data_IF_106699961688
#
_entry.id   IF_106699961688
#
_cell.length_a   1.000
_cell.length_b   1.000
_cell.length_c   1.000
_cell.angle_alpha   90.00
_cell.angle_beta   90.00
_cell.angle_gamma   90.00
#
_symmetry.space_group_name_H-M   'P 1'
#
loop_
_entity.id
_entity.type
_entity.pdbx_description
1 polymer ?
#
# COMPACT_ATOMS: atom_id res chain seq x y z
N UNK A 1 -49.04 3.71 42.40
CA UNK A 1 -48.05 3.68 43.00
C UNK A 1 -47.07 2.45 42.08
N UNK A 2 -46.04 3.61 41.22
CA UNK A 2 -46.10 2.77 40.54
C UNK A 2 -44.38 1.75 40.06
N UNK A 3 -44.19 0.75 40.31
CA UNK A 3 -42.98 -0.47 40.00
C UNK A 3 -42.11 0.11 39.19
N UNK A 4 -41.97 1.05 38.48
CA UNK A 4 -41.84 1.43 36.97
C UNK A 4 -40.12 2.41 37.22
N UNK A 5 -39.97 2.83 38.21
CA UNK A 5 -38.73 3.80 38.44
C UNK A 5 -37.81 3.23 38.92
N UNK A 6 -37.35 2.02 39.48
CA UNK A 6 -36.35 1.02 40.32
C UNK A 6 -35.49 0.93 39.49
N UNK A 7 -36.11 0.05 37.89
CA UNK A 7 -35.19 -0.17 36.69
C UNK A 7 -34.51 0.36 35.98
N UNK A 8 -34.61 1.66 35.99
CA UNK A 8 -33.72 2.84 35.07
C UNK A 8 -32.19 2.80 35.93
N UNK A 9 -32.54 2.96 37.07
CA UNK A 9 -30.54 3.30 37.51
C UNK A 9 -30.04 2.25 37.20
N UNK A 10 -30.02 1.07 38.02
CA UNK A 10 -29.22 -0.09 37.33
C UNK A 10 -28.83 -0.50 36.61
N UNK A 11 -29.56 -0.27 35.31
CA UNK A 11 -29.41 -0.64 33.91
C UNK A 11 -28.35 -0.15 33.42
N UNK A 12 -28.31 1.15 33.60
CA UNK A 12 -26.93 1.98 33.46
C UNK A 12 -25.50 1.98 33.69
N UNK A 13 -25.74 1.59 35.14
CA UNK A 13 -24.50 1.10 36.02
C UNK A 13 -24.00 -0.22 35.84
N UNK A 14 -25.11 -0.93 35.36
CA UNK A 14 -24.15 -2.06 34.49
C UNK A 14 -23.08 -1.79 33.10
N UNK A 15 -24.48 -0.80 32.43
CA UNK A 15 -23.51 -1.02 30.95
C UNK A 15 -22.50 -0.34 31.08
N UNK A 16 -21.92 1.11 31.79
CA UNK A 16 -20.75 1.72 32.83
C UNK A 16 -19.61 0.68 33.30
N UNK A 17 -20.13 -0.49 34.14
CA UNK A 17 -19.20 -1.37 34.48
C UNK A 17 -18.84 -2.36 33.68
N UNK A 18 -19.66 -2.45 32.20
CA UNK A 18 -19.14 -3.41 30.54
C UNK A 18 -18.22 -2.73 30.54
N UNK A 19 -18.24 -1.39 29.94
CA UNK A 19 -17.19 -0.79 29.38
C UNK A 19 -16.02 -0.01 30.17
N UNK A 20 -15.48 -0.37 31.62
CA UNK A 20 -14.32 -0.59 32.35
C UNK A 20 -14.01 -1.94 31.82
N UNK A 21 -15.03 -3.11 31.94
CA UNK A 21 -14.39 -4.10 32.21
C UNK A 21 -13.81 -4.60 30.12
N UNK A 22 -14.12 -3.79 29.61
CA UNK A 22 -13.28 -3.86 27.94
C UNK A 22 -12.19 -3.15 27.52
N UNK A 23 -11.70 -2.73 28.47
CA UNK A 23 -10.84 -1.45 28.64
C UNK A 23 -9.49 -2.47 29.58
N UNK A 24 -9.57 -3.28 30.55
CA UNK A 24 -8.78 -3.98 31.01
C UNK A 24 -8.23 -5.16 31.25
N UNK A 25 -8.49 -5.50 29.66
CA UNK A 25 -7.96 -6.88 29.39
C UNK A 25 -6.09 -7.39 28.58
N UNK A 26 -5.70 -5.70 28.52
CA UNK A 26 -4.32 -5.63 28.06
C UNK A 26 -3.19 -5.25 29.02
N UNK A 27 -3.67 -5.21 30.89
CA UNK A 27 -2.34 -5.01 31.62
C UNK A 27 -1.62 -6.14 32.15
N UNK A 28 -1.35 -7.21 31.16
CA UNK A 28 -0.28 -8.32 32.14
C UNK A 28 1.25 -7.47 32.24
N UNK A 29 1.50 -7.27 33.37
CA UNK A 29 2.64 -7.15 33.06
C UNK A 29 3.64 -8.28 33.70
N UNK A 30 4.34 -8.95 32.74
CA UNK A 30 5.65 -9.90 33.02
C UNK A 30 7.11 -9.32 32.86
N UNK A 31 7.55 -9.78 34.51
CA UNK A 31 8.84 -9.00 34.36
C UNK A 31 9.83 -9.39 33.66
N UNK A 32 10.84 -8.44 33.14
CA UNK A 32 12.08 -8.92 32.16
C UNK A 32 11.70 -9.86 30.95
N UNK A 33 11.84 -9.32 30.12
CA UNK A 33 12.31 -10.05 28.47
C UNK A 33 11.07 -9.16 27.20
N UNK A 34 11.45 -8.23 26.88
CA UNK A 34 10.47 -7.71 25.51
C UNK A 34 9.63 -8.71 24.68
N UNK A 35 8.57 -9.12 24.79
CA UNK A 35 7.62 -10.46 24.73
C UNK A 35 7.53 -9.73 22.90
N UNK A 36 7.56 -8.99 22.44
CA UNK A 36 7.63 -8.24 21.16
C UNK A 36 8.58 -8.55 20.34
N UNK A 37 9.86 -9.93 21.07
CA UNK A 37 10.75 -10.31 20.56
C UNK A 37 10.84 -11.37 20.62
N UNK A 38 10.03 -12.32 20.76
CA UNK A 38 9.43 -14.02 20.42
C UNK A 38 9.58 -14.37 19.03
N UNK A 39 10.35 -14.59 18.33
CA UNK A 39 10.44 -14.98 17.25
C UNK A 39 9.97 -16.70 17.06
N UNK A 40 9.56 -17.67 16.11
CA UNK A 40 9.90 -18.99 15.94
C UNK A 40 11.22 -19.19 15.10
N UNK A 41 11.66 -19.68 15.78
CA UNK A 41 13.13 -20.82 15.63
C UNK A 41 12.63 -21.23 13.71
N UNK A 42 13.05 -20.43 12.71
CA UNK A 42 13.18 -20.25 11.35
C UNK A 42 14.38 -20.38 11.10
N UNK A 43 14.65 -21.07 9.69
CA UNK A 43 15.95 -20.69 9.08
C UNK A 43 15.72 -19.99 7.81
N UNK A 44 14.73 -19.64 7.21
CA UNK A 44 13.96 -18.60 6.20
C UNK A 44 13.53 -16.98 6.85
N UNK A 45 14.02 -15.95 6.12
CA UNK A 45 13.72 -15.15 6.88
C UNK A 45 12.12 -14.73 7.19
N UNK A 46 11.56 -14.09 8.09
CA UNK A 46 10.35 -14.06 8.86
C UNK A 46 9.53 -12.98 8.11
N UNK A 47 10.00 -12.14 7.13
CA UNK A 47 9.50 -11.45 6.06
C UNK A 47 8.61 -12.12 4.83
N UNK A 48 7.16 -11.45 4.19
CA UNK A 48 6.77 -12.15 3.53
C UNK A 48 7.53 -12.33 2.36
N UNK A 49 7.64 -13.71 1.77
CA UNK A 49 7.80 -14.11 0.58
C UNK A 49 9.53 -13.81 0.18
N UNK A 50 10.42 -13.93 1.42
CA UNK A 50 11.61 -14.13 1.82
C UNK A 50 12.16 -15.34 1.93
N UNK A 51 12.51 -15.62 0.92
CA UNK A 51 13.20 -17.24 1.01
C UNK A 51 14.71 -17.18 1.68
N UNK A 52 15.40 -15.67 1.74
CA UNK A 52 16.78 -15.65 2.21
C UNK A 52 17.09 -16.49 3.86
N UNK A 53 18.15 -16.92 3.52
CA UNK A 53 18.41 -17.54 4.76
C UNK A 53 18.69 -16.22 6.52
N UNK A 54 18.16 -16.78 7.69
CA UNK A 54 18.52 -15.94 8.62
C UNK A 54 19.90 -15.95 9.23
N UNK A 55 20.08 -14.96 9.57
CA UNK A 55 21.40 -14.36 10.61
C UNK A 55 21.42 -14.86 11.38
N UNK A 56 22.99 -15.36 11.92
CA UNK A 56 23.20 -16.21 13.34
C UNK A 56 22.25 -14.96 14.66
N UNK A 57 21.67 -15.73 15.58
CA UNK A 57 21.00 -14.73 16.56
C UNK A 57 19.94 -14.04 16.14
N UNK A 58 19.72 -13.73 14.60
CA UNK A 58 18.53 -13.07 14.08
C UNK A 58 17.30 -13.88 13.93
N UNK A 59 16.33 -13.03 13.29
CA UNK A 59 15.18 -13.65 12.49
C UNK A 59 14.72 -13.22 11.27
N UNK A 60 15.65 -12.53 10.72
CA UNK A 60 15.78 -11.85 9.47
C UNK A 60 16.87 -11.76 8.86
N UNK A 61 17.33 -11.98 7.42
CA UNK A 61 18.11 -12.12 6.38
C UNK A 61 19.25 -11.14 6.12
N UNK A 62 20.16 -10.40 6.08
CA UNK A 62 20.82 -9.75 5.65
C UNK A 62 20.44 -8.51 4.98
N UNK A 63 20.02 -8.72 3.80
CA UNK A 63 19.13 -7.96 3.14
C UNK A 63 17.94 -6.98 3.96
N UNK A 64 17.40 -7.49 4.90
CA UNK A 64 16.27 -7.00 5.83
C UNK A 64 16.61 -6.90 6.93
N UNK A 65 17.85 -6.58 7.31
CA UNK A 65 18.81 -6.60 8.79
C UNK A 65 18.14 -5.32 8.97
N UNK A 66 17.61 -4.27 8.41
CA UNK A 66 17.26 -2.78 9.15
C UNK A 66 15.85 -2.50 8.83
N UNK A 67 15.10 -3.57 8.30
CA UNK A 67 13.86 -3.40 7.91
C UNK A 67 12.81 -3.93 9.57
N UNK A 68 12.22 -3.15 10.05
CA UNK A 68 11.19 -3.35 10.82
C UNK A 68 9.98 -4.34 10.33
N UNK A 69 9.06 -5.11 11.26
CA UNK A 69 8.30 -5.80 11.47
C UNK A 69 7.24 -5.09 11.73
N UNK A 70 5.59 -4.86 11.05
CA UNK A 70 4.93 -4.61 11.47
C UNK A 70 4.31 -4.75 12.87
N UNK A 71 3.56 -4.16 13.42
CA UNK A 71 3.61 -4.15 14.88
C UNK A 71 2.09 -5.38 15.39
N UNK A 72 1.25 -5.21 14.60
CA UNK A 72 0.15 -6.42 14.31
C UNK A 72 0.51 -7.83 14.65
N UNK A 73 -0.43 -8.49 15.62
CA UNK A 73 0.42 -9.48 15.86
C UNK A 73 0.14 -10.53 14.64
N UNK A 74 1.54 -11.24 14.83
CA UNK A 74 1.96 -12.44 13.81
C UNK A 74 2.18 -11.62 12.15
N UNK A 75 2.75 -10.49 12.37
CA UNK A 75 2.45 -9.57 10.66
C UNK A 75 3.82 -10.01 10.21
N UNK A 76 3.74 -11.15 9.34
CA UNK A 76 5.11 -10.35 8.29
C UNK A 76 5.62 -9.93 7.19
N UNK A 77 4.32 -8.47 7.52
CA UNK A 77 4.98 -8.09 6.59
C UNK A 77 5.76 -6.64 7.12
N UNK A 78 6.30 -5.36 6.13
CA UNK A 78 7.69 -4.66 6.78
C UNK A 78 6.72 -3.28 7.12
N UNK A 79 7.07 -2.71 8.21
CA UNK A 79 6.77 -1.29 8.39
C UNK A 79 6.39 -0.45 7.32
N UNK A 80 5.66 0.49 6.89
CA UNK A 80 5.84 1.03 6.07
C UNK A 80 5.47 2.70 7.01
N UNK A 81 4.96 2.75 7.93
CA UNK A 81 4.65 4.14 8.62
C UNK A 81 4.31 3.86 9.88
N UNK A 82 4.82 4.22 11.40
CA UNK A 82 4.09 4.79 12.50
C UNK A 82 3.94 3.25 12.76
N UNK A 83 5.38 2.15 12.65
CA UNK A 83 5.51 0.86 13.09
C UNK A 83 4.41 -0.33 12.64
N UNK A 84 3.66 0.33 11.40
CA UNK A 84 2.43 -0.81 10.92
C UNK A 84 2.68 -0.56 9.28
N UNK A 85 2.25 -1.65 8.88
CA UNK A 85 2.47 -1.99 6.95
C UNK A 85 0.90 -1.51 6.50
N UNK A 86 1.06 -1.35 4.96
CA UNK A 86 0.11 -1.17 4.71
C UNK A 86 -1.23 -1.43 4.97
N UNK A 87 -1.45 -2.45 4.59
CA UNK A 87 -2.73 -3.20 5.51
C UNK A 87 -2.90 -2.91 6.66
N UNK A 88 -2.39 -3.31 8.04
CA UNK A 88 -2.30 -2.55 8.84
C UNK A 88 -2.11 -0.78 9.54
N UNK A 89 -2.74 -0.20 8.45
CA UNK A 89 -2.61 1.42 8.90
C UNK A 89 -1.55 2.32 8.68
N UNK A 90 -0.70 1.44 8.22
CA UNK A 90 1.04 2.32 8.08
C UNK A 90 0.54 3.43 6.93
N UNK A 91 -0.47 3.23 5.88
CA UNK A 91 -0.85 4.03 4.94
C UNK A 91 -2.18 4.85 5.08
N UNK A 92 -2.71 5.71 4.59
CA UNK A 92 -3.90 7.09 5.05
C UNK A 92 -4.65 5.98 4.01
N UNK A 93 -5.73 5.32 4.51
CA UNK A 93 -7.02 5.00 3.89
C UNK A 93 -7.83 6.50 3.40
N UNK A 94 -8.29 6.76 1.90
CA UNK A 94 -9.06 7.35 0.94
C UNK A 94 -10.25 7.95 2.44
N UNK A 95 -10.30 9.51 1.96
CA UNK A 95 -11.59 9.85 2.81
C UNK A 95 -13.00 9.89 2.38
N UNK A 96 -12.83 9.12 0.79
CA UNK A 96 -14.30 9.19 0.07
C UNK A 96 -14.76 7.94 0.75
N UNK A 97 -16.28 8.32 1.24
CA UNK A 97 -17.39 7.23 2.03
C UNK A 97 -17.39 6.11 1.25
N UNK A 98 -17.14 4.69 1.95
CA UNK A 98 -17.20 3.50 1.19
C UNK A 98 -16.20 3.35 0.77
N UNK A 99 -15.01 4.26 0.49
CA UNK A 99 -13.66 3.73 -0.26
C UNK A 99 -12.45 3.00 0.98
N UNK A 100 -12.11 1.78 0.65
CA UNK A 100 -11.16 1.27 1.16
C UNK A 100 -9.94 1.06 0.83
N UNK A 101 -9.47 2.14 -0.37
CA UNK A 101 -8.43 2.58 -1.22
C UNK A 101 -7.62 3.59 -0.18
N UNK A 102 -6.48 3.15 -0.53
CA UNK A 102 -5.29 3.65 0.16
C UNK A 102 -4.85 5.52 -0.89
N UNK A 103 -5.05 6.23 0.06
CA UNK A 103 -4.87 7.73 -0.18
C UNK A 103 -3.01 7.66 -1.12
N UNK A 104 -3.29 8.23 -2.29
CA UNK A 104 -1.87 8.28 -3.20
C UNK A 104 -1.51 10.28 -3.42
N UNK A 105 -2.62 11.06 -3.70
CA UNK A 105 -3.13 12.44 -3.47
C UNK A 105 -3.72 12.82 -2.38
N UNK A 106 -2.81 13.69 -1.87
CA UNK A 106 -3.83 14.30 -0.33
C UNK A 106 -4.36 13.04 0.87
N UNK A 107 -5.51 13.37 0.87
CA UNK A 107 -6.33 12.03 1.54
C UNK A 107 -6.98 11.49 0.42
N UNK A 108 -6.96 11.14 -0.79
CA UNK A 108 -7.76 10.45 -1.53
C UNK A 108 -7.02 9.61 -2.41
N UNK A 109 -7.54 8.32 -2.54
CA UNK A 109 -7.19 7.58 -3.33
C UNK A 109 -7.23 7.80 -4.84
N UNK A 110 -5.62 7.43 -6.23
CA UNK A 110 -5.76 7.67 -7.51
C UNK A 110 -7.48 7.92 -8.19
N UNK A 111 -8.75 7.21 -7.55
CA UNK A 111 -9.59 7.39 -8.34
C UNK A 111 -10.45 8.49 -7.79
N UNK A 112 -10.01 9.14 -6.81
CA UNK A 112 -11.10 10.22 -5.19
C UNK A 112 -10.42 11.65 -5.82
N UNK A 113 -8.94 11.21 -6.31
CA UNK A 113 -7.71 12.16 -6.05
C UNK A 113 -7.65 13.19 -6.92
N UNK A 114 -8.44 14.63 -7.08
CA UNK A 114 -8.77 15.74 -7.94
C UNK A 114 -7.40 16.30 -8.70
N UNK A 115 -6.26 15.67 -8.91
CA UNK A 115 -4.99 15.97 -8.65
C UNK A 115 -4.52 15.29 -10.34
N UNK A 116 -5.31 14.70 -10.95
CA UNK A 116 -5.45 14.01 -12.51
C UNK A 116 -6.42 14.67 -13.01
N UNK A 117 -6.81 15.21 -13.65
CA UNK A 117 -7.99 16.13 -14.92
C UNK A 117 -6.62 15.35 -15.78
N UNK A 118 -6.57 14.77 -16.37
CA UNK A 118 -5.86 14.23 -17.48
C UNK A 118 -6.04 15.63 -18.74
N UNK A 119 -5.59 16.81 -18.88
CA UNK A 119 -5.98 17.31 -19.57
C UNK A 119 -5.67 17.19 -21.14
N UNK A 120 -6.91 17.50 -22.23
CA UNK A 120 -7.40 17.39 -23.42
C UNK A 120 -5.80 17.92 -24.31
N UNK A 121 -5.87 17.21 -25.41
CA UNK A 121 -4.93 18.08 -26.21
C UNK A 121 -5.23 19.51 -27.03
N UNK A 122 -4.20 20.46 -26.87
CA UNK A 122 -4.69 21.90 -27.27
C UNK A 122 -4.91 21.68 -28.37
N UNK A 123 -4.57 21.55 -29.54
CA UNK A 123 -5.20 21.30 -31.04
C UNK A 123 -6.83 21.50 -31.17
N UNK A 124 -6.75 22.52 -32.30
CA UNK A 124 -8.33 22.18 -32.22
C UNK A 124 -9.06 21.38 -32.33
N UNK A 125 -10.57 21.20 -32.07
CA UNK A 125 -11.53 19.87 -32.30
C UNK A 125 -10.54 18.60 -31.76
N UNK A 126 -9.56 18.80 -31.48
CA UNK A 126 -9.02 17.26 -31.00
C UNK A 126 -9.74 16.96 -29.46
N UNK A 127 -10.75 15.65 -29.27
CA UNK A 127 -10.98 15.03 -27.97
C UNK A 127 -9.32 14.21 -27.37
N UNK A 128 -8.93 14.38 -27.98
CA UNK A 128 -7.70 12.96 -27.54
C UNK A 128 -7.27 13.72 -26.15
N UNK A 129 -6.73 13.05 -25.24
CA UNK A 129 -5.80 13.10 -23.97
C UNK A 129 -4.64 13.91 -24.13
N UNK A 130 -4.03 14.76 -23.44
CA UNK A 130 -2.79 15.20 -23.68
C UNK A 130 -1.72 14.00 -22.73
N UNK A 131 -0.46 13.62 -23.42
CA UNK A 131 0.42 13.15 -22.91
C UNK A 131 1.43 14.08 -22.65
N UNK A 132 2.50 14.88 -23.36
CA UNK A 132 3.50 15.64 -22.93
C UNK A 132 2.77 16.82 -23.43
N UNK A 133 3.39 18.23 -23.19
CA UNK A 133 3.76 19.46 -23.86
C UNK A 133 2.03 19.76 -24.17
N UNK A 134 0.91 19.22 -23.46
CA UNK A 134 -0.61 19.62 -23.50
C UNK A 134 -0.92 19.10 -24.56
N UNK A 135 -0.25 18.35 -25.68
CA UNK A 135 -0.34 17.79 -26.83
C UNK A 135 -1.23 15.77 -26.57
N UNK A 136 -1.68 15.18 -27.13
CA UNK A 136 -1.64 14.04 -27.56
C UNK A 136 -0.47 13.55 -28.33
N UNK A 137 -0.71 11.91 -28.37
CA UNK A 137 0.79 11.29 -29.55
C UNK A 137 0.72 11.77 -30.65
N UNK A 138 -0.56 11.36 -31.58
CA UNK A 138 -0.62 12.24 -33.27
C UNK A 138 0.48 13.67 -33.06
N UNK A 139 -0.58 14.90 -32.08
CA UNK A 139 -0.37 16.33 -32.07
C UNK A 139 1.35 16.05 -31.67
N UNK A 140 2.32 15.52 -31.53
CA UNK A 140 3.39 15.59 -30.61
C UNK A 140 3.66 15.23 -28.92
N UNK A 141 2.63 14.77 -28.47
CA UNK A 141 2.43 14.84 -27.07
C UNK A 141 3.69 13.27 -26.30
N UNK A 142 3.85 12.61 -28.10
CA UNK A 142 4.63 11.38 -27.86
C UNK A 142 6.08 11.58 -28.03
N UNK A 143 6.88 10.84 -27.34
CA UNK A 143 8.08 10.49 -27.53
C UNK A 143 8.78 9.71 -29.12
N UNK A 144 9.48 10.45 -30.03
CA UNK A 144 10.01 9.50 -30.91
C UNK A 144 10.85 8.43 -29.99
N UNK A 145 11.25 7.49 -31.08
CA UNK A 145 12.35 6.70 -30.69
C UNK A 145 13.58 7.57 -31.18
N UNK A 146 14.43 7.25 -30.27
CA UNK A 146 15.74 7.35 -30.03
C UNK A 146 16.98 7.51 -31.18
N UNK A 147 16.55 5.75 -31.61
CA UNK A 147 16.91 5.06 -32.90
C UNK A 147 17.28 6.16 -34.15
N UNK A 148 18.19 6.74 -34.50
CA UNK A 148 18.68 7.53 -35.55
C UNK A 148 17.58 7.06 -36.63
N UNK A 149 16.74 7.93 -37.62
CA UNK A 149 16.09 7.85 -38.76
C UNK A 149 14.67 7.14 -38.51
N UNK A 150 14.52 6.70 -36.75
CA UNK A 150 13.31 5.67 -36.55
C UNK A 150 12.15 6.79 -36.24
N UNK A 151 11.41 6.95 -37.17
CA UNK A 151 9.88 7.68 -36.75
C UNK A 151 8.86 7.49 -36.12
N UNK A 152 8.92 5.72 -35.47
CA UNK A 152 7.71 5.18 -34.47
C UNK A 152 8.45 5.93 -33.04
N UNK A 153 6.79 6.42 -32.64
CA UNK A 153 6.60 6.26 -30.85
C UNK A 153 7.81 5.30 -30.32
N UNK A 154 8.38 5.84 -29.34
CA UNK A 154 8.96 5.66 -28.12
C UNK A 154 7.95 4.92 -27.02
N UNK A 155 8.21 3.73 -26.70
CA UNK A 155 7.27 2.79 -25.79
C UNK A 155 7.75 2.89 -24.57
N UNK A 156 9.29 2.38 -24.24
CA UNK A 156 9.82 2.18 -22.77
C UNK A 156 11.28 2.31 -23.15
N UNK A 157 11.60 2.86 -21.91
CA UNK A 157 13.54 3.95 -22.26
C UNK A 157 13.56 4.73 -23.16
N UNK A 158 13.01 5.37 -23.71
CA UNK A 158 13.29 6.12 -25.76
C UNK A 158 12.90 5.80 -26.81
N UNK A 159 12.93 3.95 -26.79
CA UNK A 159 13.07 3.42 -27.83
C UNK A 159 11.38 2.63 -27.93
N UNK A 160 11.18 2.22 -29.53
CA UNK A 160 9.91 1.62 -29.61
C UNK A 160 9.86 0.11 -30.06
N UNK A 161 9.14 -0.72 -29.69
CA UNK A 161 8.86 -1.89 -29.60
C UNK A 161 10.18 -2.70 -30.47
N UNK A 162 10.53 -2.21 -31.50
CA UNK A 162 11.31 -2.71 -33.04
C UNK A 162 13.03 -2.43 -32.11
N UNK A 163 12.99 -1.20 -31.45
CA UNK A 163 14.30 -0.86 -31.30
C UNK A 163 14.79 -0.95 -29.47
N UNK A 164 13.61 -1.54 -28.98
CA UNK A 164 14.27 -2.20 -27.29
C UNK A 164 13.98 -3.61 -27.04
N UNK A 165 15.24 -4.10 -26.95
CA UNK A 165 15.62 -5.54 -26.82
C UNK A 165 14.35 -5.74 -25.53
N UNK A 166 13.97 -5.45 -24.67
CA UNK A 166 13.02 -5.76 -23.30
C UNK A 166 11.75 -5.87 -23.51
N UNK A 167 11.15 -5.50 -24.81
CA UNK A 167 9.92 -5.31 -25.44
C UNK A 167 9.87 -5.93 -26.41
N UNK A 168 10.87 -6.72 -27.37
CA UNK A 168 10.87 -7.63 -28.39
C UNK A 168 10.42 -8.55 -27.95
N UNK A 169 8.99 -9.03 -28.66
CA UNK A 169 8.66 -10.18 -29.16
C UNK A 169 8.64 -11.39 -27.95
N UNK A 170 7.89 -11.64 -27.69
CA UNK A 170 7.53 -13.46 -27.53
C UNK A 170 7.44 -14.00 -28.39
N UNK A 171 8.48 -14.75 -29.07
CA UNK A 171 8.22 -15.75 -30.22
C UNK A 171 8.99 -16.74 -29.43
N UNK A 172 7.48 -17.46 -28.68
CA UNK A 172 7.18 -19.06 -29.15
C UNK A 172 5.77 -19.21 -27.93
N UNK A 173 5.31 -19.56 -28.56
CA UNK A 173 3.97 -19.89 -27.73
C UNK A 173 4.22 -21.75 -27.21
N UNK A 174 4.09 -22.15 -26.58
CA UNK A 174 4.57 -23.76 -25.71
C UNK A 174 3.57 -24.61 -27.01
N UNK A 175 3.48 -25.55 -27.14
CA UNK A 175 2.90 -26.50 -27.76
C UNK A 175 1.64 -26.79 -26.63
#
# INVERSE_FOLDING_TARGET
MDLAYICSSDQHAQALAAAAAAAALHHHASAGTDARQRFPASSTCFFNDCHKEVQPGSWKCVFHRNRARCLYMDCQNQVYARNLCVRHGGKKQCKEEGCTGNARLGNFCSKHGTGSIKKKCTEEGCTKMAHARHKCVRHGGGRKCKMDGCQTHARNGGDCCRHNPQLGHDKEAPP
#
